data_IF_615706599946
#
_entry.id   IF_615706599946
#
_cell.length_a   1.000
_cell.length_b   1.000
_cell.length_c   1.000
_cell.angle_alpha   90.00
_cell.angle_beta   90.00
_cell.angle_gamma   90.00
#
_symmetry.space_group_name_H-M   'P 1'
#
loop_
_entity.id
_entity.type
_entity.pdbx_description
1 polymer ?
#
# COMPACT_ATOMS: atom_id res chain seq x y z
N UNK A 1 -21.42 3.69 -10.61
CA UNK A 1 -20.81 3.10 -10.34
C UNK A 1 -19.84 3.03 -10.07
N UNK A 2 -20.25 2.93 -10.40
CA UNK A 2 -19.58 2.66 -10.28
C UNK A 2 -19.09 1.99 -9.22
N UNK A 3 -19.04 1.73 -9.83
CA UNK A 3 -18.85 0.61 -9.22
C UNK A 3 -16.84 0.52 -8.62
N UNK A 4 -16.66 1.43 -8.59
CA UNK A 4 -15.46 1.61 -7.42
C UNK A 4 -15.61 1.31 -6.27
N UNK A 5 -14.80 0.72 -5.46
CA UNK A 5 -14.83 0.10 -3.95
C UNK A 5 -13.72 1.63 -3.40
N UNK A 6 -13.62 1.65 -2.58
CA UNK A 6 -12.94 2.17 -1.59
C UNK A 6 -11.98 1.92 -0.91
N UNK A 7 -10.50 2.30 -0.69
CA UNK A 7 -9.40 1.73 -0.53
C UNK A 7 -10.03 1.08 1.19
N UNK A 8 -9.22 0.13 1.17
CA UNK A 8 -9.74 -0.30 2.50
C UNK A 8 -8.15 -1.44 3.46
N UNK A 9 -7.75 -0.52 4.33
CA UNK A 9 -6.85 -1.36 5.42
C UNK A 9 -6.90 -2.38 6.46
N UNK A 10 -7.39 -3.67 6.67
CA UNK A 10 -7.90 -4.57 7.60
C UNK A 10 -6.24 -5.13 7.86
N UNK A 11 -6.07 -5.25 9.64
CA UNK A 11 -5.39 -6.54 9.91
C UNK A 11 -5.85 -6.89 10.97
N UNK A 12 -5.39 -8.25 11.02
CA UNK A 12 -4.19 -8.67 10.37
C UNK A 12 -4.47 -9.36 9.30
N UNK A 13 -5.63 -9.56 9.06
CA UNK A 13 -5.94 -10.22 7.84
C UNK A 13 -7.44 -9.97 6.90
N UNK A 14 -7.64 -9.94 5.95
CA UNK A 14 -9.00 -10.03 5.48
C UNK A 14 -10.09 -10.82 5.63
N UNK A 15 -9.53 -11.60 6.38
CA UNK A 15 -10.72 -12.53 7.00
C UNK A 15 -11.44 -12.51 8.06
N UNK A 16 -9.90 -12.06 8.51
CA UNK A 16 -10.61 -12.12 10.72
C UNK A 16 -9.44 -10.58 11.12
N UNK A 17 -10.16 -9.47 10.26
CA UNK A 17 -9.72 -8.30 11.06
C UNK A 17 -10.28 -7.62 12.25
N UNK A 18 -9.29 -7.56 13.51
CA UNK A 18 -9.67 -6.42 14.10
C UNK A 18 -9.54 -4.96 13.96
N UNK A 19 -9.23 -4.88 13.13
CA UNK A 19 -8.88 -3.01 12.88
C UNK A 19 -9.17 -3.29 10.98
N UNK A 20 -10.29 -2.31 10.91
CA UNK A 20 -10.68 -1.84 9.48
C UNK A 20 -10.44 -0.87 9.36
N UNK A 21 -9.72 0.19 8.51
CA UNK A 21 -9.84 1.10 8.25
C UNK A 21 -9.90 1.69 6.58
N UNK A 22 -11.31 2.47 6.38
CA UNK A 22 -11.61 2.63 5.28
C UNK A 22 -11.82 4.12 4.79
N UNK A 23 -10.99 4.39 3.49
CA UNK A 23 -11.39 5.86 3.16
C UNK A 23 -11.96 6.52 2.28
N UNK A 24 -12.45 7.51 2.38
CA UNK A 24 -13.59 8.68 1.98
C UNK A 24 -13.26 8.25 0.79
N UNK A 25 -11.82 8.55 -0.25
CA UNK A 25 -11.87 9.36 -1.18
C UNK A 25 -10.83 7.96 -1.75
N UNK A 26 -10.81 7.86 -3.19
CA UNK A 26 -10.43 7.55 -3.56
C UNK A 26 -8.93 7.33 -4.27
N UNK A 27 -7.46 6.74 -4.36
CA UNK A 27 -6.41 7.58 -4.45
C UNK A 27 -6.38 8.32 -5.57
N UNK A 28 -6.01 9.45 -5.29
CA UNK A 28 -4.89 10.79 -6.79
C UNK A 28 -4.17 10.12 -7.52
N UNK A 29 -4.53 10.59 -8.88
CA UNK A 29 -4.04 10.41 -9.49
C UNK A 29 -2.57 11.05 -9.59
N UNK A 30 -1.57 10.33 -10.23
CA UNK A 30 -1.69 8.93 -11.14
C UNK A 30 -1.63 7.89 -9.68
N UNK A 31 -2.47 6.71 -10.37
CA UNK A 31 -2.45 5.47 -9.07
C UNK A 31 -1.55 4.51 -9.41
N UNK A 32 -0.32 4.56 -8.95
CA UNK A 32 0.97 4.04 -9.28
C UNK A 32 0.97 2.18 -9.04
N UNK A 33 1.38 1.39 -9.74
CA UNK A 33 1.82 -0.05 -9.21
C UNK A 33 2.85 -0.29 -10.36
N UNK A 34 3.98 -0.72 -9.54
CA UNK A 34 5.05 -0.84 -10.10
C UNK A 34 4.72 -2.60 -10.19
N UNK A 35 5.79 -3.44 -10.86
CA UNK A 35 5.66 -4.54 -10.82
C UNK A 35 6.93 -5.42 -10.81
N UNK A 36 6.84 -6.63 -9.68
CA UNK A 36 8.69 -6.47 -9.16
C UNK A 36 8.33 -7.80 -9.54
N UNK A 37 9.19 -8.24 -10.21
CA UNK A 37 9.82 -9.75 -10.77
C UNK A 37 11.16 -9.84 -10.16
N UNK A 38 11.02 -11.22 -9.20
CA UNK A 38 12.25 -11.45 -8.37
C UNK A 38 13.22 -12.05 -9.74
N UNK A 39 14.28 -11.76 -10.12
CA UNK A 39 15.35 -12.08 -11.26
C UNK A 39 16.57 -12.25 -10.28
N UNK A 40 17.70 -12.81 -11.20
CA UNK A 40 18.85 -12.99 -10.45
C UNK A 40 19.59 -13.51 -11.72
N UNK A 41 20.63 -12.44 -11.94
CA UNK A 41 21.48 -13.14 -12.85
C UNK A 41 23.02 -13.41 -12.65
N UNK A 42 23.41 -14.69 -13.49
CA UNK A 42 24.97 -15.38 -13.21
C UNK A 42 25.98 -15.39 -14.48
N UNK A 43 26.61 -14.78 -14.18
CA UNK A 43 28.02 -14.97 -15.03
C UNK A 43 28.95 -16.19 -15.22
N UNK A 44 28.82 -16.91 -16.60
CA UNK A 44 29.05 -17.92 -16.49
C UNK A 44 30.72 -18.09 -16.96
N UNK A 45 31.58 -19.22 -17.06
CA UNK A 45 33.07 -18.91 -17.32
C UNK A 45 32.97 -18.56 -18.60
N UNK A 46 32.31 -18.72 -19.39
CA UNK A 46 32.41 -18.34 -20.94
C UNK A 46 32.27 -16.76 -20.77
N UNK A 47 31.34 -16.16 -20.24
CA UNK A 47 31.31 -14.60 -20.39
C UNK A 47 30.06 -14.31 -20.74
N UNK A 48 28.82 -15.64 -20.86
CA UNK A 48 27.72 -15.19 -21.20
C UNK A 48 26.83 -14.84 -19.99
N UNK A 49 25.62 -14.49 -19.60
CA UNK A 49 24.82 -14.33 -18.81
C UNK A 49 23.62 -15.48 -18.21
N UNK A 50 22.67 -15.93 -17.73
CA UNK A 50 21.95 -16.47 -17.11
C UNK A 50 21.09 -15.29 -16.66
N UNK A 51 19.90 -15.54 -16.76
CA UNK A 51 18.89 -14.83 -15.91
C UNK A 51 17.95 -15.75 -15.79
N UNK A 52 17.97 -15.79 -13.97
CA UNK A 52 16.62 -16.62 -13.36
C UNK A 52 15.61 -15.41 -13.25
N UNK A 53 14.25 -16.10 -13.48
CA UNK A 53 12.98 -15.15 -13.11
C UNK A 53 12.05 -16.28 -12.03
N UNK A 54 12.23 -15.94 -11.15
CA UNK A 54 11.07 -16.44 -9.97
C UNK A 54 9.83 -16.29 -10.45
N UNK A 55 9.11 -17.81 -10.08
CA UNK A 55 7.47 -17.43 -10.98
C UNK A 55 6.53 -16.53 -9.97
N UNK A 56 7.05 -15.59 -8.70
CA UNK A 56 6.64 -14.85 -8.09
C UNK A 56 6.48 -13.77 -8.51
N UNK A 57 5.13 -12.47 -8.62
CA UNK A 57 5.65 -11.46 -9.32
C UNK A 57 4.61 -10.76 -7.99
N UNK A 58 5.87 -9.62 -7.33
CA UNK A 58 4.88 -8.78 -6.02
C UNK A 58 4.43 -7.40 -6.86
N UNK A 59 4.09 -6.83 -5.96
CA UNK A 59 3.44 -5.27 -6.35
C UNK A 59 3.68 -4.16 -5.25
N UNK A 60 4.68 -3.01 -6.30
CA UNK A 60 4.98 -1.97 -5.06
C UNK A 60 3.67 -0.66 -5.28
N UNK A 61 2.84 -0.18 -4.64
CA UNK A 61 2.07 0.73 -4.95
C UNK A 61 2.40 2.10 -4.25
N UNK A 62 2.71 3.11 -4.86
CA UNK A 62 2.33 4.20 -4.54
C UNK A 62 1.06 5.18 -4.82
N UNK A 63 0.56 5.53 -2.96
CA UNK A 63 -0.80 5.83 -2.85
C UNK A 63 -0.51 6.96 -2.65
N UNK A 64 -1.50 8.17 -3.02
CA UNK A 64 -1.31 9.48 -3.18
C UNK A 64 -3.22 9.40 -3.02
N UNK A 65 -3.48 9.94 -1.30
CA UNK A 65 -4.80 9.99 -1.32
C UNK A 65 -5.63 10.98 -0.26
N UNK A 66 -6.83 12.12 -0.77
CA UNK A 66 -6.48 12.93 0.43
C UNK A 66 -8.23 12.63 1.19
N UNK A 67 -7.64 13.05 2.62
CA UNK A 67 -7.85 12.86 3.63
C UNK A 67 -8.97 14.02 4.37
N UNK A 68 -10.68 14.09 4.30
CA UNK A 68 -11.25 15.12 4.54
C UNK A 68 -11.42 15.24 5.78
N UNK A 69 -10.83 14.56 6.59
CA UNK A 69 -10.98 15.41 8.21
C UNK A 69 -10.36 14.96 9.18
N UNK A 70 -9.85 15.38 9.98
CA UNK A 70 -9.10 15.10 11.17
C UNK A 70 -9.12 13.86 11.95
N UNK A 71 -10.42 13.07 11.51
CA UNK A 71 -10.59 11.64 12.03
C UNK A 71 -10.12 10.83 11.29
N UNK A 72 -9.87 11.08 10.26
CA UNK A 72 -9.84 10.29 8.85
C UNK A 72 -8.24 10.21 8.46
N UNK A 73 -7.35 11.26 9.15
CA UNK A 73 -5.64 11.71 9.52
C UNK A 73 -5.24 10.95 10.40
N UNK A 74 -6.31 10.93 11.65
CA UNK A 74 -6.19 10.37 12.89
C UNK A 74 -5.94 8.79 12.96
N UNK A 75 -7.10 8.61 12.09
CA UNK A 75 -7.10 7.03 12.55
C UNK A 75 -5.99 6.43 11.20
N UNK A 76 -5.40 6.99 10.19
CA UNK A 76 -3.98 6.51 9.57
C UNK A 76 -3.13 6.65 10.35
N UNK A 77 -3.11 7.79 10.74
CA UNK A 77 -1.94 8.03 11.96
C UNK A 77 -1.41 6.90 12.88
N UNK A 78 -2.82 6.62 13.62
CA UNK A 78 -3.10 5.29 14.52
C UNK A 78 -2.51 4.08 13.88
N UNK A 79 -2.76 3.94 12.72
CA UNK A 79 -3.27 2.65 11.79
C UNK A 79 -1.17 2.13 12.08
N UNK A 80 -0.97 3.11 11.01
CA UNK A 80 0.49 3.34 10.75
C UNK A 80 1.50 3.18 12.11
N UNK A 81 0.83 4.16 12.87
CA UNK A 81 2.20 4.13 13.91
C UNK A 81 1.71 2.82 15.43
N UNK A 82 0.59 2.61 15.12
CA UNK A 82 0.04 1.75 16.47
C UNK A 82 -0.08 0.14 16.51
N UNK A 83 -0.63 0.15 15.20
CA UNK A 83 -1.52 -1.20 14.74
C UNK A 83 -0.69 -2.11 13.46
N UNK A 84 0.17 -1.49 12.90
CA UNK A 84 1.24 -2.25 12.26
C UNK A 84 2.64 -1.93 12.62
N UNK A 85 3.08 -1.17 13.63
CA UNK A 85 4.29 -0.52 14.24
C UNK A 85 4.82 0.26 12.68
N UNK A 86 4.84 0.95 12.26
CA UNK A 86 5.20 2.02 11.50
C UNK A 86 5.75 0.65 10.07
N UNK A 87 6.32 -0.02 9.77
CA UNK A 87 6.80 -0.96 8.41
C UNK A 87 7.05 -2.22 8.87
N UNK A 88 6.77 -2.65 10.37
CA UNK A 88 7.27 -3.84 10.98
C UNK A 88 5.89 -4.83 10.64
N UNK A 89 4.94 -4.94 10.67
CA UNK A 89 3.74 -5.80 10.50
C UNK A 89 2.71 -5.99 8.67
N UNK A 90 2.11 -7.05 8.25
CA UNK A 90 1.76 -6.70 7.58
C UNK A 90 0.76 -6.30 7.52
N UNK A 91 -0.47 -6.08 6.71
CA UNK A 91 -2.06 -5.87 6.24
C UNK A 91 -2.86 -6.19 5.33
N UNK A 92 -3.89 -6.16 5.31
CA UNK A 92 -4.62 -6.62 3.89
C UNK A 92 -4.82 -5.28 3.50
N UNK A 93 -4.59 -4.75 1.91
CA UNK A 93 -4.74 -3.67 0.88
C UNK A 93 -5.85 -4.40 0.35
N UNK A 94 -7.05 -3.68 0.01
CA UNK A 94 -8.06 -3.48 -0.62
C UNK A 94 -8.30 -2.21 -1.63
N UNK A 95 -8.05 -2.54 -2.57
CA UNK A 95 -7.58 -1.46 -3.95
C UNK A 95 -9.18 -1.19 -4.32
N UNK A 96 -8.92 0.13 -4.59
CA UNK A 96 -10.62 0.85 -5.59
C UNK A 96 -11.42 -0.22 -6.35
N UNK A 97 -10.25 -1.50 -6.92
CA UNK A 97 -11.04 -2.23 -8.05
C UNK A 97 -11.43 -3.57 -7.25
N UNK A 98 -11.56 -3.47 -5.78
CA UNK A 98 -11.69 -4.73 -5.20
C UNK A 98 -10.83 -5.81 -5.17
N UNK A 99 -9.84 -5.80 -5.66
CA UNK A 99 -8.86 -6.27 -4.93
C UNK A 99 -7.74 -6.55 -3.89
N UNK A 100 -7.69 -7.73 -3.31
CA UNK A 100 -7.14 -7.29 -2.22
C UNK A 100 -5.39 -8.10 -2.10
N UNK A 101 -4.64 -7.86 -1.46
CA UNK A 101 -3.02 -8.14 -1.28
C UNK A 101 -2.39 -7.93 0.42
N UNK A 102 -1.62 -9.14 0.69
CA UNK A 102 -1.17 -8.87 1.48
C UNK A 102 0.50 -7.83 1.42
N UNK A 103 -0.14 -6.46 2.39
CA UNK A 103 0.86 -5.69 2.14
C UNK A 103 1.64 -5.20 3.49
N UNK A 104 2.86 -4.24 3.13
CA UNK A 104 3.04 -3.51 4.79
C UNK A 104 3.49 -2.35 3.97
N UNK A 105 3.64 -1.53 4.70
CA UNK A 105 4.38 0.10 4.42
C UNK A 105 5.82 0.11 3.94
N UNK A 106 6.32 0.51 2.85
CA UNK A 106 7.49 0.42 2.52
C UNK A 106 8.56 2.02 2.99
N UNK A 107 7.94 2.52 3.29
CA UNK A 107 8.39 4.31 3.65
C UNK A 107 7.68 4.74 4.88
N UNK A 108 7.78 5.75 5.28
CA UNK A 108 7.16 6.37 6.23
C UNK A 108 6.25 7.09 5.49
N UNK A 109 4.67 7.04 6.57
CA UNK A 109 3.97 7.60 6.21
C UNK A 109 3.81 9.51 5.97
N UNK A 110 3.80 10.43 5.39
CA UNK A 110 3.44 11.48 4.97
C UNK A 110 2.67 11.90 4.69
N UNK A 111 2.05 12.65 5.80
CA UNK A 111 0.84 13.84 5.95
C UNK A 111 1.04 15.14 5.85
N UNK A 112 0.14 15.82 4.74
CA UNK A 112 0.02 16.88 4.24
C UNK A 112 -0.74 18.17 4.54
N UNK A 113 -1.29 19.58 5.14
CA UNK A 113 -1.66 19.56 5.55
C UNK A 113 -2.60 20.45 4.10
N UNK A 114 -3.80 20.70 3.25
CA UNK A 114 -3.77 21.04 2.36
C UNK A 114 -5.30 22.17 2.46
N UNK A 115 -5.54 22.23 3.22
CA UNK A 115 -6.67 22.93 3.97
C UNK A 115 -6.75 23.09 5.48
N UNK A 116 -6.29 23.91 6.36
CA UNK A 116 -6.17 24.20 8.03
C UNK A 116 -7.65 23.24 8.69
N UNK A 117 -7.42 22.56 8.95
CA UNK A 117 -8.56 21.26 9.91
C UNK A 117 -9.20 20.99 9.04
N UNK A 118 -9.42 20.87 7.60
CA UNK A 118 -10.02 20.47 6.61
C UNK A 118 -9.77 19.18 6.42
N UNK A 119 -8.52 19.33 5.37
CA UNK A 119 -8.47 18.15 4.19
C UNK A 119 -6.93 18.07 3.96
N UNK A 120 -6.08 17.14 4.00
CA UNK A 120 -4.94 16.82 4.27
C UNK A 120 -4.74 15.66 3.29
N UNK A 121 -3.19 15.52 2.94
CA UNK A 121 -3.10 14.74 1.49
C UNK A 121 -2.25 13.52 2.51
N UNK A 122 -2.10 12.57 1.88
CA UNK A 122 -1.45 10.94 2.55
C UNK A 122 -0.75 10.66 1.30
N UNK A 123 0.82 10.35 1.77
CA UNK A 123 1.37 9.70 0.76
C UNK A 123 2.15 8.77 1.09
N UNK A 124 1.98 7.21 0.87
CA UNK A 124 2.79 6.35 1.29
C UNK A 124 2.80 5.26 0.37
N UNK A 125 3.95 4.42 0.32
CA UNK A 125 3.91 3.00 -0.62
C UNK A 125 3.88 1.89 -0.05
N UNK A 126 3.14 1.12 -0.24
CA UNK A 126 3.08 -0.31 0.17
C UNK A 126 3.53 -1.19 -0.58
N UNK A 127 4.00 -2.40 -0.19
CA UNK A 127 4.98 -3.63 -1.00
C UNK A 127 4.26 -5.00 -0.64
N UNK A 128 3.69 -5.51 -1.60
CA UNK A 128 3.14 -6.68 -1.40
C UNK A 128 4.01 -8.01 -1.04
N UNK A 129 3.78 -8.47 0.42
CA UNK A 129 4.67 -9.58 0.97
C UNK A 129 4.53 -10.47 0.25
N UNK A 130 3.39 -11.37 -0.21
CA UNK A 130 2.64 -12.91 -0.60
C UNK A 130 2.07 -12.52 -1.40
#
# INVERSE_FOLDING_TARGET
INGEGKMIFKYPTLASPTTTLTFNNNPESPYEREVIKHNSSVQMEDGSFYVYSRSVTNYRYTISVVLTSESERDALESFYDSTVNGMEKTFSYTDPYSDSYTVRFENELHISEIFKDRMYRATFNLIQTA
#
